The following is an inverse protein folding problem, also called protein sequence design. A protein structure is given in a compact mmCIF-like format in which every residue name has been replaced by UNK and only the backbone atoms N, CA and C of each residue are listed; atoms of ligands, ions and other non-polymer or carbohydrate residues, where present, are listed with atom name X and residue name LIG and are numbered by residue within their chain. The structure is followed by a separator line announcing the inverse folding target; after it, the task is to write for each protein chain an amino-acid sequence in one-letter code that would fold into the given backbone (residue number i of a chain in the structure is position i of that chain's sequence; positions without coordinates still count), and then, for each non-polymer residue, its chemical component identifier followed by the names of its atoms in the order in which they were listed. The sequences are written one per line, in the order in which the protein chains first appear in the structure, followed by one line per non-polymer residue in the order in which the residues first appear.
data_IF_283280952962
#
_entry.id   IF_283280952962
#
_cell.length_a   1.000
_cell.length_b   1.000
_cell.length_c   1.000
_cell.angle_alpha   90.00
_cell.angle_beta   90.00
_cell.angle_gamma   90.00
#
_symmetry.space_group_name_H-M   'P 1'
#
loop_
_entity.id
_entity.type
_entity.pdbx_description
1 polymer ?
#
# COMPACT_ATOMS: atom_id res chain seq x y z
N UNK A 1 3.70 21.70 -0.43
CA UNK A 1 2.97 20.90 -1.74
C UNK A 1 3.04 19.45 -0.83
N UNK A 2 2.27 18.65 -0.71
CA UNK A 2 1.32 17.51 -0.19
C UNK A 2 1.46 16.48 -1.50
N UNK A 3 2.04 15.41 -1.01
CA UNK A 3 1.86 14.19 -2.42
C UNK A 3 1.37 12.82 -1.36
N UNK A 4 0.74 11.98 -1.62
CA UNK A 4 0.23 10.87 -1.44
C UNK A 4 1.50 9.65 -1.27
N UNK A 5 1.73 8.47 -0.37
CA UNK A 5 2.58 7.92 -0.39
C UNK A 5 1.87 6.38 -0.38
N UNK A 6 0.47 6.51 -0.01
CA UNK A 6 -0.53 5.24 0.00
C UNK A 6 -1.74 5.49 0.04
N UNK A 7 -2.62 5.47 -0.95
CA UNK A 7 -4.01 5.22 -1.11
C UNK A 7 -4.69 4.00 -1.39
N UNK A 8 -5.67 3.30 -0.75
CA UNK A 8 -6.17 2.05 -0.72
C UNK A 8 -7.87 2.44 -0.13
N UNK A 9 -8.89 1.49 -0.68
CA UNK A 9 -10.02 1.29 -0.13
C UNK A 9 -9.78 0.31 0.74
N UNK A 10 -10.79 1.08 1.71
CA UNK A 10 -10.74 0.18 3.00
C UNK A 10 -12.38 -0.11 3.35
N UNK A 11 -12.63 -1.44 2.89
CA UNK A 11 -14.50 -0.98 3.02
C UNK A 11 -14.94 -0.11 2.20
N UNK A 12 -15.93 0.91 3.03
CA UNK A 12 -16.55 2.23 2.28
C UNK A 12 -16.02 3.48 2.60
N UNK A 13 -14.89 2.80 2.71
CA UNK A 13 -13.86 4.37 3.20
C UNK A 13 -12.49 4.45 2.19
N UNK A 14 -11.94 5.48 2.14
CA UNK A 14 -10.32 5.57 0.97
C UNK A 14 -9.61 5.87 2.68
N UNK A 15 -8.44 4.87 2.31
CA UNK A 15 -7.09 5.25 3.70
C UNK A 15 -5.89 5.63 2.71
N UNK A 16 -6.07 7.41 3.50
CA UNK A 16 -4.60 7.65 2.78
C UNK A 16 -3.48 8.01 3.70
N UNK A 17 -2.38 7.66 3.05
CA UNK A 17 -1.11 8.08 3.59
C UNK A 17 -0.62 9.61 2.74
N UNK A 18 -0.04 9.82 3.10
CA UNK A 18 0.51 11.33 2.08
C UNK A 18 2.12 12.36 3.51
N UNK A 19 2.56 13.08 2.74
CA UNK A 19 3.69 13.53 3.06
C UNK A 19 3.11 15.48 2.98
N UNK A 20 3.46 16.09 4.09
CA UNK A 20 3.82 17.13 3.56
C UNK A 20 4.99 17.99 3.06
N UNK A 21 5.33 19.22 2.89
CA UNK A 21 6.49 19.85 2.10
C UNK A 21 7.41 19.64 3.05
N UNK A 22 7.10 19.92 4.72
CA UNK A 22 7.87 19.48 5.84
C UNK A 22 8.42 18.18 5.92
N UNK A 23 7.77 17.59 5.43
CA UNK A 23 8.32 15.87 5.43
C UNK A 23 7.31 15.47 6.57
N UNK A 24 6.38 16.00 7.31
CA UNK A 24 5.24 15.68 7.85
C UNK A 24 4.39 14.15 7.33
N UNK A 25 4.04 13.01 7.82
CA UNK A 25 3.52 12.01 7.88
C UNK A 25 1.89 12.12 8.16
N UNK A 26 0.73 12.45 7.01
CA UNK A 26 -0.65 12.24 7.52
C UNK A 26 -1.07 10.62 6.82
N UNK A 27 -2.22 10.33 7.83
CA UNK A 27 -2.62 9.40 7.72
C UNK A 27 -4.26 9.23 8.39
N UNK A 28 -5.48 8.88 7.09
CA UNK A 28 -6.40 8.89 7.70
C UNK A 28 -7.36 8.23 7.14
N UNK A 29 -8.61 7.85 7.41
CA UNK A 29 -9.71 7.10 6.86
C UNK A 29 -10.80 8.17 6.36
N UNK A 30 -10.74 8.66 4.75
CA UNK A 30 -11.66 9.44 5.03
C UNK A 30 -13.17 8.87 3.90
N UNK A 31 -14.33 9.11 4.62
CA UNK A 31 -15.67 9.02 3.59
C UNK A 31 -15.30 9.30 1.90
N UNK A 32 -15.78 8.91 0.94
CA UNK A 32 -15.95 8.67 -0.03
C UNK A 32 -17.23 9.39 -0.84
N UNK A 33 -17.29 10.20 -2.01
CA UNK A 33 -18.88 10.14 -2.53
C UNK A 33 -18.31 9.53 -4.44
N UNK A 34 -18.71 8.62 -4.70
CA UNK A 34 -18.06 8.62 -6.14
C UNK A 34 -18.88 9.28 -6.93
N UNK A 35 -18.46 9.29 -7.89
CA UNK A 35 -19.32 9.96 -9.42
C UNK A 35 -18.93 9.01 -10.42
N UNK A 36 -20.09 8.34 -10.99
CA UNK A 36 -20.28 7.72 -12.26
C UNK A 36 -21.71 8.54 -13.62
N UNK A 37 -21.79 8.41 -14.77
CA UNK A 37 -21.73 9.04 -16.06
C UNK A 37 -22.81 8.22 -16.42
N UNK A 38 -23.97 8.74 -16.42
CA UNK A 38 -25.44 8.18 -17.99
C UNK A 38 -25.35 9.24 -18.83
N UNK A 39 -26.03 8.04 -20.11
CA UNK A 39 -26.62 8.91 -20.97
C UNK A 39 -28.17 10.43 -20.46
N UNK A 40 -27.72 11.08 -21.05
CA UNK A 40 -28.90 12.68 -20.80
C UNK A 40 -28.84 13.03 -22.30
N UNK A 41 -29.83 13.86 -21.84
CA UNK A 41 -30.70 14.82 -23.28
C UNK A 41 -29.27 16.01 -23.46
N UNK A 42 -29.09 16.28 -24.47
CA UNK A 42 -28.26 17.54 -24.77
C UNK A 42 -27.75 18.73 -24.17
N UNK A 43 -29.64 19.22 -23.98
CA UNK A 43 -29.78 20.39 -23.41
C UNK A 43 -29.08 20.22 -21.23
N UNK A 44 -29.27 18.99 -20.93
CA UNK A 44 -28.92 18.26 -19.57
C UNK A 44 -27.36 17.89 -19.45
N UNK A 45 -26.87 17.89 -20.64
CA UNK A 45 -25.52 17.32 -20.59
C UNK A 45 -23.83 18.39 -19.62
N UNK A 46 -23.24 17.67 -19.25
CA UNK A 46 -21.89 18.60 -18.54
C UNK A 46 -20.72 17.80 -19.15
N UNK A 47 -20.80 16.24 -19.56
CA UNK A 47 -19.72 15.33 -20.15
C UNK A 47 -20.13 15.56 -20.93
N UNK A 48 -18.84 14.59 -21.27
CA UNK A 48 -19.47 14.13 -22.91
C UNK A 48 -18.73 12.35 -23.15
N UNK A 49 -18.68 11.39 -23.72
CA UNK A 49 -18.07 10.35 -23.81
C UNK A 49 -16.88 10.90 -24.29
N UNK A 50 -15.95 9.60 -24.82
CA UNK A 50 -15.19 9.25 -25.79
C UNK A 50 -15.33 9.97 -27.43
N UNK A 51 -16.76 9.27 -27.38
CA UNK A 51 -17.28 9.30 -29.28
C UNK A 51 -18.17 10.76 -28.95
N UNK A 52 -18.38 11.35 -27.92
CA UNK A 52 -18.72 12.32 -27.63
C UNK A 52 -20.65 12.11 -27.79
N UNK A 53 -21.18 11.31 -26.99
CA UNK A 53 -22.45 11.08 -26.31
C UNK A 53 -22.53 11.83 -25.33
N UNK A 54 -23.83 12.73 -25.31
CA UNK A 54 -24.00 13.43 -23.82
C UNK A 54 -23.91 12.72 -22.67
N UNK A 55 -23.55 12.95 -21.69
CA UNK A 55 -23.71 12.60 -20.01
C UNK A 55 -23.89 13.83 -19.37
N UNK A 56 -24.14 12.97 -17.96
CA UNK A 56 -24.63 13.81 -16.93
C UNK A 56 -23.64 12.93 -15.46
N UNK A 57 -23.17 13.73 -14.83
CA UNK A 57 -22.70 13.19 -13.65
C UNK A 57 -23.99 12.68 -12.83
N UNK A 58 -23.16 11.38 -12.03
CA UNK A 58 -24.44 10.86 -10.92
C UNK A 58 -23.88 10.30 -9.42
N UNK A 59 -23.72 11.55 -8.57
CA UNK A 59 -22.71 11.45 -7.83
C UNK A 59 -23.66 10.25 -6.67
N UNK A 60 -22.77 9.83 -5.96
CA UNK A 60 -23.34 8.89 -4.67
C UNK A 60 -22.82 9.07 -3.53
N UNK A 61 -23.57 9.10 -2.42
CA UNK A 61 -23.05 9.48 -0.84
C UNK A 61 -21.91 8.81 -0.28
N UNK A 62 -21.50 7.34 -0.78
CA UNK A 62 -20.83 6.59 -0.61
C UNK A 62 -20.44 5.35 -1.77
N UNK A 63 -19.31 5.04 -1.63
CA UNK A 63 -18.58 3.88 -2.15
C UNK A 63 -19.87 2.14 -2.44
N UNK A 64 -20.32 2.41 -1.35
CA UNK A 64 -21.25 1.05 -1.32
C UNK A 64 -22.87 1.79 -1.81
N UNK A 65 -22.86 2.58 -1.81
CA UNK A 65 -24.34 2.37 -3.01
C UNK A 65 -24.16 2.96 -4.20
N UNK A 66 -22.85 3.39 -4.62
CA UNK A 66 -22.35 3.15 -6.13
C UNK A 66 -22.09 1.93 -6.83
N UNK A 67 -21.52 1.01 -5.72
CA UNK A 67 -21.82 -0.45 -5.96
C UNK A 67 -22.97 -1.21 -6.25
N UNK A 68 -23.70 -0.54 -5.56
CA UNK A 68 -25.38 -1.22 -5.09
C UNK A 68 -25.63 -0.96 -6.67
N UNK A 69 -25.71 0.71 -6.67
CA UNK A 69 -26.13 1.24 -7.98
C UNK A 69 -25.54 0.48 -9.20
N UNK A 70 -24.35 -0.10 -9.46
CA UNK A 70 -23.64 -0.88 -10.60
C UNK A 70 -24.00 -2.17 -11.14
N UNK A 71 -24.78 -2.87 -9.57
CA UNK A 71 -24.78 -4.51 -9.62
C UNK A 71 -25.78 -4.49 -10.02
N UNK A 72 -27.37 -3.42 -9.60
CA UNK A 72 -28.64 -3.20 -9.61
C UNK A 72 -28.72 -3.23 -11.29
N UNK A 73 -27.83 -3.07 -12.34
CA UNK A 73 -27.96 -2.31 -13.94
C UNK A 73 -26.95 -3.35 -14.33
N UNK A 74 -25.99 -4.42 -13.58
CA UNK A 74 -24.77 -5.24 -14.82
C UNK A 74 -26.17 -6.44 -15.60
N UNK A 75 -25.44 -5.89 -16.96
CA UNK A 75 -26.17 -6.96 -18.00
C UNK A 75 -27.51 -6.25 -18.15
N UNK A 76 -28.11 -4.67 -17.83
CA UNK A 76 -28.85 -4.25 -18.87
C UNK A 76 -28.58 -3.78 -19.26
N UNK A 77 -29.12 -4.44 -21.24
CA UNK A 77 -28.53 -3.84 -22.16
C UNK A 77 -29.02 -2.59 -22.41
N UNK A 78 -29.73 -1.68 -22.23
CA UNK A 78 -30.65 -0.72 -22.10
C UNK A 78 -30.00 0.66 -21.01
N UNK A 79 -28.80 0.33 -20.34
CA UNK A 79 -28.73 1.28 -19.35
C UNK A 79 -27.17 1.34 -19.67
N UNK A 80 -26.49 2.08 -19.89
CA UNK A 80 -24.84 2.11 -19.99
C UNK A 80 -24.73 2.84 -19.06
N UNK A 81 -23.59 2.72 -17.94
CA UNK A 81 -22.56 3.34 -16.63
C UNK A 81 -21.58 3.54 -17.14
N UNK A 82 -21.36 4.96 -17.55
CA UNK A 82 -20.33 5.41 -17.69
C UNK A 82 -19.27 5.97 -16.42
N UNK A 83 -17.69 6.08 -16.51
CA UNK A 83 -17.27 6.68 -15.35
C UNK A 83 -16.24 5.30 -14.77
N UNK A 84 -15.35 6.28 -14.12
CA UNK A 84 -13.73 4.77 -13.84
C UNK A 84 -14.71 4.44 -12.57
N UNK A 85 -15.01 3.21 -12.34
CA UNK A 85 -15.06 2.09 -11.34
C UNK A 85 -14.06 1.50 -10.03
N UNK A 86 -12.74 2.49 -10.31
CA UNK A 86 -12.06 1.91 -9.30
C UNK A 86 -11.68 3.40 -8.43
N UNK A 87 -12.42 3.88 -7.60
CA UNK A 87 -12.69 4.36 -6.50
C UNK A 87 -11.51 5.02 -5.67
N UNK A 88 -10.27 4.14 -5.58
CA UNK A 88 -9.04 4.87 -5.56
C UNK A 88 -8.35 5.62 -6.39
N UNK A 89 -8.84 5.11 -7.60
CA UNK A 89 -8.21 6.38 -8.82
C UNK A 89 -9.29 7.56 -8.77
N UNK A 90 -10.17 7.09 -8.67
CA UNK A 90 -11.41 9.00 -8.75
C UNK A 90 -10.63 9.42 -7.51
N UNK A 91 -10.08 8.78 -6.62
CA UNK A 91 -9.91 9.73 -5.43
C UNK A 91 -9.32 10.35 -5.41
N UNK A 92 -7.62 10.01 -6.39
CA UNK A 92 -6.34 10.18 -5.90
C UNK A 92 -6.85 11.09 -7.43
N UNK A 93 -7.54 11.56 -8.50
CA UNK A 93 -7.43 12.43 -9.13
C UNK A 93 -8.30 13.62 -8.55
N UNK A 94 -9.56 13.31 -7.90
CA UNK A 94 -10.11 14.37 -7.27
C UNK A 94 -8.74 15.47 -6.44
N UNK A 95 -8.49 14.57 -5.60
CA UNK A 95 -7.53 15.69 -4.29
C UNK A 95 -5.99 15.83 -4.85
N UNK A 96 -5.76 15.41 -6.30
CA UNK A 96 -4.35 15.61 -6.54
C UNK A 96 -4.55 15.54 -8.09
N UNK A 97 -5.34 16.72 -8.50
CA UNK A 97 -6.01 16.86 -9.83
C UNK A 97 -4.23 17.75 -10.42
N UNK A 98 -3.53 18.03 -10.10
CA UNK A 98 -2.42 18.60 -10.72
C UNK A 98 -1.55 18.23 -10.25
N UNK A 99 0.07 18.35 -11.62
CA UNK A 99 1.15 17.46 -11.48
C UNK A 99 1.57 17.10 -10.10
N UNK A 100 1.76 16.02 -9.42
CA UNK A 100 2.39 15.82 -8.33
C UNK A 100 3.78 15.70 -8.27
N UNK A 101 4.52 17.09 -7.32
CA UNK A 101 6.05 17.00 -6.84
C UNK A 101 6.37 16.19 -6.16
N UNK A 102 7.02 15.46 -6.16
CA UNK A 102 6.80 14.23 -4.98
C UNK A 102 8.85 14.39 -4.73
N UNK A 103 9.37 14.11 -3.69
CA UNK A 103 10.58 13.99 -3.34
C UNK A 103 10.72 12.60 -2.58
N UNK A 104 12.02 11.37 -3.12
CA UNK A 104 12.50 10.43 -2.65
C UNK A 104 13.25 10.91 -1.27
N UNK A 105 13.48 11.67 -1.00
CA UNK A 105 14.12 11.97 0.55
C UNK A 105 13.40 11.82 1.38
N UNK A 106 11.74 12.14 1.12
CA UNK A 106 11.03 12.22 2.13
C UNK A 106 10.54 10.31 2.30
N UNK A 107 10.88 9.72 1.05
CA UNK A 107 9.81 8.11 1.44
C UNK A 107 10.61 7.33 1.96
N UNK A 108 10.34 7.06 3.32
CA UNK A 108 10.96 5.95 3.91
C UNK A 108 10.75 4.72 3.59
N UNK A 109 11.54 4.02 2.60
CA UNK A 109 11.67 2.78 1.84
C UNK A 109 12.91 1.47 2.57
N UNK A 110 11.85 0.40 3.06
CA UNK A 110 12.54 -0.63 3.43
C UNK A 110 13.04 -1.88 2.28
N UNK A 111 14.13 -1.98 2.30
CA UNK A 111 14.93 -3.13 1.70
C UNK A 111 15.10 -4.35 2.74
N UNK A 112 14.04 -4.78 2.47
CA UNK A 112 13.88 -6.51 3.68
C UNK A 112 14.36 -7.79 2.93
N UNK A 113 15.27 -8.27 3.38
CA UNK A 113 15.63 -9.86 3.19
C UNK A 113 15.63 -10.70 4.83
N UNK A 114 15.29 -12.06 4.52
CA UNK A 114 15.09 -13.30 5.34
C UNK A 114 15.89 -14.12 5.49
N UNK A 115 16.03 -14.62 6.23
CA UNK A 115 17.02 -15.77 6.14
C UNK A 115 15.97 -17.15 7.49
N UNK A 116 16.29 -18.26 6.76
CA UNK A 116 15.23 -19.32 6.86
C UNK A 116 16.03 -20.97 7.00
N UNK A 117 15.53 -21.69 8.26
CA UNK A 117 16.16 -22.60 8.07
C UNK A 117 16.09 -23.83 7.13
N UNK A 118 16.87 -24.41 6.65
CA UNK A 118 16.82 -25.36 5.17
C UNK A 118 17.39 -26.37 5.62
N UNK A 119 17.50 -26.81 6.57
CA UNK A 119 17.79 -28.67 6.96
C UNK A 119 17.01 -29.21 6.00
N UNK A 120 15.25 -29.30 6.07
CA UNK A 120 15.00 -30.23 5.61
C UNK A 120 14.71 -29.88 3.72
N UNK A 121 15.25 -28.65 2.92
CA UNK A 121 15.34 -28.80 1.98
C UNK A 121 14.81 -26.97 2.14
N UNK A 122 14.51 -26.89 0.55
CA UNK A 122 14.04 -25.36 0.67
C UNK A 122 12.46 -24.91 0.89
N UNK A 123 12.22 -23.70 1.73
CA UNK A 123 11.41 -23.35 2.84
C UNK A 123 9.96 -23.19 1.66
N UNK A 124 9.12 -24.13 2.42
CA UNK A 124 7.20 -23.85 1.64
C UNK A 124 6.74 -22.39 2.13
N UNK A 125 6.97 -21.28 1.34
CA UNK A 125 5.65 -20.01 1.83
C UNK A 125 4.41 -20.41 2.06
N UNK A 126 4.18 -21.47 1.45
CA UNK A 126 2.00 -22.24 1.77
C UNK A 126 2.25 -22.20 3.51
N UNK A 127 2.93 -23.06 4.19
CA UNK A 127 3.16 -23.67 5.04
C UNK A 127 4.09 -22.96 6.55
N UNK A 128 4.64 -22.23 5.79
CA UNK A 128 6.29 -21.79 6.47
C UNK A 128 6.83 -22.93 7.46
N UNK A 129 7.19 -23.67 7.23
CA UNK A 129 7.98 -25.05 7.56
C UNK A 129 9.11 -25.11 8.56
N UNK A 130 9.47 -24.07 8.29
CA UNK A 130 10.87 -23.58 9.13
C UNK A 130 11.24 -22.37 9.28
N UNK A 131 12.08 -22.55 10.55
CA UNK A 131 11.31 -21.29 11.47
C UNK A 131 12.50 -20.18 10.57
N UNK A 132 12.37 -19.05 10.94
CA UNK A 132 12.69 -17.95 10.41
C UNK A 132 14.38 -17.47 11.44
N UNK A 133 15.41 -17.26 10.84
CA UNK A 133 16.45 -17.65 11.84
C UNK A 133 17.23 -15.97 11.95
N UNK A 134 16.74 -14.96 10.82
CA UNK A 134 17.48 -13.83 10.78
C UNK A 134 16.39 -12.78 9.92
N UNK A 135 15.89 -11.24 9.96
CA UNK A 135 15.35 -10.85 9.35
C UNK A 135 15.82 -9.25 9.53
N UNK A 136 16.59 -9.22 8.05
CA UNK A 136 17.11 -7.60 7.67
C UNK A 136 16.41 -6.55 7.48
N UNK A 137 16.41 -5.53 7.96
CA UNK A 137 15.44 -4.29 7.43
C UNK A 137 16.53 -3.11 7.05
N UNK A 138 16.82 -2.65 5.77
CA UNK A 138 17.77 -1.45 5.99
C UNK A 138 16.78 -0.50 5.45
N UNK A 139 17.20 1.00 5.86
CA UNK A 139 16.21 2.02 6.28
C UNK A 139 16.94 3.38 5.45
N UNK A 140 16.24 3.63 4.36
CA UNK A 140 17.00 4.54 3.57
C UNK A 140 16.64 5.27 3.68
N UNK A 141 16.38 6.51 4.66
CA UNK A 141 16.77 7.61 5.52
C UNK A 141 17.50 7.68 6.24
N UNK A 142 17.87 7.20 7.16
CA UNK A 142 18.92 7.10 8.26
C UNK A 142 20.01 6.14 7.65
N UNK A 143 19.88 5.21 6.66
CA UNK A 143 20.72 4.49 6.81
C UNK A 143 21.17 3.22 7.50
N UNK A 144 20.53 2.98 8.32
CA UNK A 144 20.67 1.61 9.54
C UNK A 144 20.34 0.27 8.98
N UNK A 145 20.94 -0.90 9.28
CA UNK A 145 20.29 -2.24 9.04
C UNK A 145 19.95 -2.64 10.24
N UNK A 146 18.45 -2.68 10.62
CA UNK A 146 17.94 -3.38 11.79
C UNK A 146 18.19 -4.69 11.28
N UNK A 147 18.56 -5.50 12.52
CA UNK A 147 18.74 -6.81 12.46
C UNK A 147 17.92 -7.54 13.09
N UNK A 148 17.15 -7.82 12.70
CA UNK A 148 16.22 -9.23 14.18
C UNK A 148 17.29 -11.10 14.04
N UNK A 149 17.48 -10.96 14.98
CA UNK A 149 18.52 -12.67 14.66
C UNK A 149 18.66 -13.45 16.40
N UNK A 150 18.38 -15.00 15.95
CA UNK A 150 18.26 -15.60 17.28
C UNK A 150 20.01 -15.75 17.13
N UNK A 151 20.61 -15.52 18.02
CA UNK A 151 22.12 -16.34 18.76
C UNK A 151 22.84 -14.78 18.68
N UNK A 152 23.70 -15.00 18.67
CA UNK A 152 25.23 -14.06 18.69
C UNK A 152 25.41 -13.97 17.34
N UNK A 153 25.86 -12.25 17.07
CA UNK A 153 26.37 -12.07 15.99
C UNK A 153 27.48 -10.60 16.23
N UNK A 154 28.35 -10.83 15.25
CA UNK A 154 29.73 -9.78 15.34
C UNK A 154 29.45 -9.16 14.03
N UNK A 155 29.59 -8.09 13.85
CA UNK A 155 29.94 -7.50 13.19
C UNK A 155 30.79 -6.99 12.32
N UNK A 156 31.05 -7.55 10.84
CA UNK A 156 32.08 -7.90 10.24
C UNK A 156 32.89 -6.42 8.96
N UNK A 157 31.51 -6.01 9.08
CA UNK A 157 31.38 -4.81 7.92
C UNK A 157 31.57 -3.27 9.04
N UNK A 158 32.86 -2.51 8.87
CA UNK A 158 32.35 -1.51 9.64
C UNK A 158 32.30 0.13 9.00
N UNK A 159 31.47 -0.33 7.28
CA UNK A 159 31.31 0.77 6.74
C UNK A 159 29.49 0.75 7.01
N UNK A 160 29.37 -0.32 7.70
CA UNK A 160 27.72 -0.16 7.92
C UNK A 160 27.69 0.06 9.22
N UNK A 161 26.36 0.84 9.30
CA UNK A 161 25.80 1.12 10.85
C UNK A 161 24.70 -0.10 11.14
N UNK A 162 25.34 -0.95 11.62
CA UNK A 162 23.91 -2.33 11.87
C UNK A 162 23.71 -1.98 13.37
N UNK A 163 21.98 -1.86 13.50
CA UNK A 163 21.58 -2.07 15.30
C UNK A 163 21.05 -3.43 14.81
N UNK A 164 21.69 -4.60 15.71
CA UNK A 164 21.24 -5.90 16.04
C UNK A 164 20.46 -6.00 17.13
N UNK A 165 19.28 -6.85 16.99
CA UNK A 165 18.76 -6.89 17.88
C UNK A 165 18.27 -8.51 18.46
N UNK A 166 18.98 -8.98 19.39
CA UNK A 166 19.03 -10.32 19.56
C UNK A 166 17.92 -10.94 20.23
N UNK A 167 17.38 -12.41 19.85
CA UNK A 167 16.74 -12.76 20.64
C UNK A 167 16.98 -14.56 20.82
N UNK A 168 16.37 -15.06 21.74
CA UNK A 168 16.96 -16.62 22.00
C UNK A 168 16.16 -17.70 20.88
N UNK A 169 15.00 -17.37 20.88
CA UNK A 169 14.31 -18.20 19.57
C UNK A 169 13.40 -17.66 18.41
N UNK A 170 12.95 -17.78 17.65
CA UNK A 170 11.98 -17.09 16.72
C UNK A 170 10.47 -16.58 17.08
N UNK A 171 10.55 -17.00 18.29
CA UNK A 171 8.80 -16.14 18.80
C UNK A 171 9.28 -15.01 19.17
N UNK A 172 10.60 -14.75 20.29
CA UNK A 172 10.70 -13.79 20.74
C UNK A 172 11.24 -12.40 19.63
N UNK A 173 12.00 -12.72 18.01
CA UNK A 173 12.18 -12.12 17.55
C UNK A 173 10.85 -11.44 16.66
N UNK A 174 10.70 -12.77 15.87
CA UNK A 174 9.36 -11.67 15.58
C UNK A 174 8.26 -11.01 16.47
N UNK A 175 8.09 -11.38 17.79
CA UNK A 175 7.43 -10.26 18.53
C UNK A 175 8.44 -8.66 18.66
N UNK A 176 9.25 -9.09 18.41
CA UNK A 176 10.69 -7.45 18.50
C UNK A 176 10.23 -6.56 17.05
N UNK A 177 10.12 -7.78 16.34
CA UNK A 177 10.24 -7.23 14.54
C UNK A 177 8.94 -7.03 14.50
N UNK A 178 8.00 -7.47 14.79
CA UNK A 178 6.64 -6.95 14.82
C UNK A 178 6.10 -5.75 15.47
N UNK A 179 6.28 -5.35 16.84
CA UNK A 179 6.71 -4.62 17.32
C UNK A 179 7.46 -3.38 17.02
N UNK A 180 8.36 -3.19 16.72
CA UNK A 180 9.04 -2.03 15.55
C UNK A 180 8.25 -1.87 14.20
N UNK A 181 7.74 -2.85 13.98
CA UNK A 181 7.51 -2.36 12.09
C UNK A 181 5.92 -2.08 12.55
N UNK A 182 5.27 -2.16 13.59
CA UNK A 182 4.16 -0.88 14.09
C UNK A 182 4.63 0.52 14.16
N UNK A 183 5.54 0.43 14.65
CA UNK A 183 5.92 1.97 15.39
C UNK A 183 6.55 2.64 14.08
N UNK A 184 7.36 1.96 13.21
CA UNK A 184 8.11 2.36 11.76
C UNK A 184 7.05 1.93 10.75
N UNK A 185 6.01 2.25 10.30
CA UNK A 185 5.53 1.69 9.64
C UNK A 185 6.04 2.32 7.79
N UNK A 186 6.33 1.39 6.84
CA UNK A 186 7.64 2.11 5.60
C UNK A 186 6.49 2.57 4.51
N UNK A 187 6.84 3.61 3.78
CA UNK A 187 5.99 3.94 2.25
C UNK A 187 6.29 2.68 1.59
N UNK A 188 7.50 2.17 0.97
CA UNK A 188 7.95 1.00 0.05
C UNK A 188 8.27 0.07 1.07
N UNK A 189 8.11 -1.13 0.86
CA UNK A 189 9.01 -1.97 1.02
C UNK A 189 9.50 -3.29 -0.54
N UNK A 190 10.81 -3.18 -0.21
CA UNK A 190 11.19 -3.52 -1.51
C UNK A 190 12.33 -5.03 -1.13
N UNK A 191 13.29 -5.76 -2.03
CA UNK A 191 13.92 -6.65 -1.61
C UNK A 191 14.07 -7.37 -2.74
N UNK A 192 15.16 -8.54 -2.66
CA UNK A 192 15.34 -9.70 -3.98
C UNK A 192 14.62 -10.40 -3.68
N UNK A 193 13.70 -11.08 -4.26
CA UNK A 193 12.81 -11.82 -3.87
C UNK A 193 11.44 -11.56 -3.38
N UNK A 194 11.32 -10.75 -2.34
CA UNK A 194 10.61 -10.21 -1.29
C UNK A 194 9.03 -10.76 -1.36
N UNK A 195 8.31 -10.03 -2.32
CA UNK A 195 7.40 -9.97 -2.81
C UNK A 195 6.72 -11.61 -3.24
N UNK A 196 7.66 -12.43 -3.11
CA UNK A 196 7.39 -14.21 -3.56
C UNK A 196 8.02 -15.27 -2.58
N UNK A 197 8.76 -14.77 -1.78
CA UNK A 197 9.28 -15.50 -0.80
C UNK A 197 9.20 -14.90 0.71
N UNK A 198 9.91 -13.76 1.15
CA UNK A 198 9.93 -13.06 2.12
C UNK A 198 8.87 -13.17 3.02
N UNK A 199 8.17 -11.94 2.04
CA UNK A 199 6.64 -11.53 2.89
C UNK A 199 5.30 -12.55 2.87
N UNK A 200 5.47 -13.32 1.89
CA UNK A 200 4.41 -14.53 2.11
C UNK A 200 5.01 -15.80 2.84
N UNK A 201 6.39 -15.54 3.77
CA UNK A 201 6.59 -16.61 4.18
C UNK A 201 6.36 -15.84 5.84
N UNK A 202 6.87 -14.80 6.09
CA UNK A 202 6.35 -14.56 7.30
C UNK A 202 4.81 -14.19 7.65
N UNK A 203 3.83 -14.24 6.65
CA UNK A 203 2.82 -14.07 6.81
C UNK A 203 1.45 -15.05 6.26
#
# INVERSE_FOLDING_TARGET
MKFYTYVSQISNKIYVRDIDNKGQEYSESVSFEPTLYVPCPPEKSTFKSLDGSPLAPLKFPNIEECRGFVNQYDGVTNYTIFGNRNYTHQYISENYPEKIEWDVSKLLIYTLDIEVSSDEGFPDIRIANAPITALTVHHSINDIYYVFGIGEYTPNDSDKTVKYFRSNNEEEMMELFLGWWKDNPPHIVTGWNCKFFDIPYIV
#
